data_IF_040480304901
#
_entry.id   IF_040480304901
#
_cell.length_a   1.000
_cell.length_b   1.000
_cell.length_c   1.000
_cell.angle_alpha   90.00
_cell.angle_beta   90.00
_cell.angle_gamma   90.00
#
_symmetry.space_group_name_H-M   'P 1'
#
loop_
_entity.id
_entity.type
_entity.pdbx_description
1 polymer ?
#
# COMPACT_ATOMS: atom_id res chain seq x y z
N UNK A 1 -17.96 9.67 -20.43
CA UNK A 1 -16.74 8.38 -19.69
C UNK A 1 -17.10 8.07 -18.64
N UNK A 2 -17.14 6.74 -18.28
CA UNK A 2 -17.30 5.49 -17.47
C UNK A 2 -16.41 5.43 -16.57
N UNK A 3 -15.89 5.98 -15.31
CA UNK A 3 -14.91 5.64 -14.66
C UNK A 3 -14.75 4.39 -13.71
N UNK A 4 -14.14 3.51 -13.97
CA UNK A 4 -13.80 2.27 -12.97
C UNK A 4 -13.56 2.69 -11.70
N UNK A 5 -14.25 2.02 -10.97
CA UNK A 5 -13.15 1.88 -9.50
C UNK A 5 -12.92 0.77 -9.03
N UNK A 6 -11.56 0.32 -8.94
CA UNK A 6 -11.53 -1.06 -8.66
C UNK A 6 -10.35 -1.06 -6.91
N UNK A 7 -10.02 -2.17 -6.68
CA UNK A 7 -9.31 -2.30 -5.00
C UNK A 7 -8.73 -3.62 -5.10
N UNK A 8 -7.36 -3.11 -4.96
CA UNK A 8 -6.04 -4.93 -5.31
C UNK A 8 -5.92 -4.74 -3.87
N UNK A 9 -5.35 -5.93 -3.25
CA UNK A 9 -4.64 -5.93 -1.78
C UNK A 9 -3.25 -7.01 -2.65
N UNK A 10 -2.51 -5.96 -1.72
CA UNK A 10 -0.92 -6.09 -2.20
C UNK A 10 -0.40 -5.82 -0.74
N UNK A 11 0.83 -7.11 -0.88
CA UNK A 11 1.78 -5.98 0.25
C UNK A 11 2.85 -4.77 -0.07
N UNK A 12 3.06 -3.43 0.98
CA UNK A 12 3.23 -2.27 0.43
C UNK A 12 4.34 -2.84 2.23
N UNK A 13 5.81 -2.42 1.32
CA UNK A 13 6.56 -2.41 2.42
C UNK A 13 6.32 -0.90 3.13
N UNK A 14 6.56 -1.00 4.62
CA UNK A 14 6.30 -0.09 5.89
C UNK A 14 7.59 0.42 6.47
N UNK A 15 8.08 1.04 6.35
CA UNK A 15 9.85 1.88 7.04
C UNK A 15 9.12 2.18 8.19
N UNK A 16 9.40 1.37 9.26
CA UNK A 16 9.65 1.61 10.49
C UNK A 16 11.16 1.94 10.99
N UNK A 17 10.91 3.58 12.18
CA UNK A 17 12.28 3.43 13.31
C UNK A 17 11.80 3.44 14.05
N UNK A 18 12.94 2.77 15.17
CA UNK A 18 12.62 2.32 16.13
C UNK A 18 14.34 2.15 17.16
N UNK A 19 14.42 3.30 18.28
CA UNK A 19 15.43 2.59 18.44
C UNK A 19 16.75 3.26 18.61
N UNK A 20 16.98 3.73 16.79
CA UNK A 20 18.05 4.37 16.36
C UNK A 20 18.22 3.05 15.21
N UNK A 21 17.30 1.76 14.89
CA UNK A 21 17.25 0.96 13.68
C UNK A 21 16.16 1.62 12.80
N UNK A 22 16.31 0.95 11.70
CA UNK A 22 15.57 1.35 10.14
C UNK A 22 14.94 0.00 10.49
N UNK A 23 13.31 -0.99 10.61
CA UNK A 23 13.05 -1.75 10.09
C UNK A 23 12.02 -1.83 8.92
N UNK A 24 12.12 -2.44 8.03
CA UNK A 24 11.10 -2.67 6.72
C UNK A 24 10.12 -4.31 6.82
N UNK A 25 9.30 -3.74 7.27
CA UNK A 25 8.32 -4.54 7.02
C UNK A 25 6.87 -4.69 6.17
N UNK A 26 7.10 -6.09 5.31
CA UNK A 26 5.80 -5.95 4.08
C UNK A 26 4.26 -6.23 4.89
N UNK A 27 3.52 -5.13 4.59
CA UNK A 27 2.29 -5.41 5.33
C UNK A 27 0.96 -5.38 4.41
N UNK A 28 0.27 -6.13 4.53
CA UNK A 28 -1.13 -6.52 3.54
C UNK A 28 -1.96 -5.26 3.94
N UNK A 29 -2.22 -4.10 2.52
CA UNK A 29 -3.02 -3.20 2.20
C UNK A 29 -3.56 -2.91 1.21
N UNK A 30 -4.74 -2.90 1.48
CA UNK A 30 -6.02 -2.40 0.44
C UNK A 30 -5.16 -0.88 -0.80
N UNK A 31 -4.86 -1.10 -1.95
CA UNK A 31 -5.08 -0.18 -2.96
C UNK A 31 -6.10 0.06 -3.75
N UNK A 32 -6.18 1.54 -3.68
CA UNK A 32 -7.59 1.73 -4.37
C UNK A 32 -7.15 2.41 -5.70
N UNK A 33 -7.70 2.27 -7.14
CA UNK A 33 -7.21 2.98 -7.96
C UNK A 33 -8.80 3.23 -9.15
N UNK A 34 -8.49 4.44 -9.90
CA UNK A 34 -9.55 4.61 -11.11
C UNK A 34 -9.00 4.19 -12.35
N UNK A 35 -9.53 4.27 -13.12
CA UNK A 35 -9.74 4.22 -14.45
C UNK A 35 -10.28 4.83 -15.11
N UNK A 36 -9.90 5.30 -16.16
CA UNK A 36 -10.61 6.50 -17.10
C UNK A 36 -11.92 5.63 -18.30
#
# INVERSE_FOLDING_TARGET
MASQFGHVKANVPLVQCTGGAVVIVDQPRWISFFLE
#
